data_IF_119574003640
#
_entry.id   IF_119574003640
#
_cell.length_a   1.000
_cell.length_b   1.000
_cell.length_c   1.000
_cell.angle_alpha   90.00
_cell.angle_beta   90.00
_cell.angle_gamma   90.00
#
_symmetry.space_group_name_H-M   'P 1'
#
loop_
_entity.id
_entity.type
_entity.pdbx_description
1 polymer ?
#
# COMPACT_ATOMS: atom_id res chain seq x y z
N UNK A 1 -8.29 11.90 21.98
CA UNK A 1 -7.44 10.49 22.75
C UNK A 1 -7.78 9.22 22.46
N UNK A 2 -7.38 8.43 22.04
CA UNK A 2 -7.48 6.73 22.26
C UNK A 2 -7.78 6.31 23.20
N UNK A 3 -8.87 5.42 22.89
CA UNK A 3 -10.13 4.29 23.50
C UNK A 3 -8.95 3.10 24.25
N UNK A 4 -9.20 2.52 25.39
CA UNK A 4 -8.67 1.55 25.88
C UNK A 4 -8.86 1.11 24.63
N UNK A 5 -9.67 0.66 23.92
CA UNK A 5 -10.30 -0.32 23.11
C UNK A 5 -9.75 -0.65 22.17
N UNK A 6 -9.19 0.92 21.15
CA UNK A 6 -8.39 1.14 20.31
C UNK A 6 -6.62 0.83 20.35
N UNK A 7 -6.59 1.08 21.84
CA UNK A 7 -5.37 0.17 22.03
C UNK A 7 -5.12 -1.13 22.20
N UNK A 8 -6.14 -1.88 22.63
CA UNK A 8 -6.60 -3.67 22.21
C UNK A 8 -6.47 -3.68 20.91
N UNK A 9 -7.46 -3.19 20.15
CA UNK A 9 -7.46 -3.45 19.11
C UNK A 9 -5.93 -3.24 18.26
N UNK A 10 -4.99 -2.32 18.25
CA UNK A 10 -4.02 -2.29 17.57
C UNK A 10 -3.16 -3.09 18.56
N UNK A 11 -2.81 -3.41 19.48
CA UNK A 11 -2.35 -5.03 20.11
C UNK A 11 -2.57 -5.63 19.56
N UNK A 12 -3.59 -6.44 19.12
CA UNK A 12 -4.18 -7.72 18.62
C UNK A 12 -3.90 -7.27 17.06
N UNK A 13 -4.04 -6.49 16.16
CA UNK A 13 -3.41 -6.09 15.08
C UNK A 13 -2.05 -6.74 14.67
N UNK A 14 -1.52 -5.85 15.81
CA UNK A 14 0.60 -6.19 16.32
C UNK A 14 0.96 -7.79 15.71
N UNK A 15 0.38 -8.24 16.69
CA UNK A 15 0.33 -9.34 16.74
C UNK A 15 0.15 -10.60 15.51
N UNK A 16 -1.17 -10.04 14.87
CA UNK A 16 -1.63 -11.21 13.53
C UNK A 16 -1.08 -10.54 12.70
N UNK A 17 -0.24 -9.65 12.01
CA UNK A 17 -0.07 -8.98 10.61
C UNK A 17 1.36 -8.98 10.94
N UNK A 18 2.26 -9.13 12.32
CA UNK A 18 3.58 -8.74 12.75
C UNK A 18 4.46 -7.47 12.18
N UNK A 19 3.63 -6.17 12.03
CA UNK A 19 3.31 -5.08 12.14
C UNK A 19 3.29 -3.99 13.61
N UNK A 20 3.62 -3.67 13.82
CA UNK A 20 3.94 -3.06 15.38
C UNK A 20 3.05 -1.99 15.71
N UNK A 21 3.00 -0.73 14.93
CA UNK A 21 2.29 0.42 15.09
C UNK A 21 0.98 0.36 14.10
N UNK A 22 0.09 1.03 14.80
CA UNK A 22 -1.38 0.76 13.80
C UNK A 22 -1.86 2.21 14.18
N UNK A 23 -2.61 2.53 13.05
CA UNK A 23 -3.69 3.62 12.96
C UNK A 23 -4.44 3.54 12.37
N UNK A 24 -5.89 3.87 13.03
CA UNK A 24 -7.20 3.46 12.87
C UNK A 24 -7.56 5.07 11.77
N UNK A 25 -8.34 4.42 10.74
CA UNK A 25 -8.75 5.81 9.72
C UNK A 25 -10.42 4.99 9.65
N UNK A 26 -11.52 6.01 8.67
CA UNK A 26 -12.59 5.80 8.33
C UNK A 26 -12.63 4.64 7.14
N UNK A 27 -11.76 4.73 6.74
CA UNK A 27 -11.84 3.44 5.30
C UNK A 27 -10.11 3.09 5.01
N UNK A 28 -10.17 2.27 4.32
CA UNK A 28 -8.95 1.79 3.20
C UNK A 28 -8.27 2.85 2.37
N UNK A 29 -9.67 3.53 2.08
CA UNK A 29 -9.08 4.62 0.66
C UNK A 29 -8.00 5.87 2.19
N UNK A 30 -8.79 5.52 3.00
CA UNK A 30 -8.41 7.05 3.82
C UNK A 30 -6.71 6.27 4.05
N UNK A 31 -6.57 4.90 5.09
CA UNK A 31 -5.10 4.43 5.44
C UNK A 31 -4.28 4.48 4.00
N UNK A 32 -4.34 4.01 3.12
CA UNK A 32 -4.28 4.26 1.70
C UNK A 32 -3.67 5.79 1.67
N UNK A 33 -4.26 6.59 1.51
CA UNK A 33 -3.90 8.23 1.31
C UNK A 33 -2.88 8.88 2.34
N UNK A 34 -2.90 8.45 3.43
CA UNK A 34 -1.70 8.72 4.51
C UNK A 34 -0.68 8.04 4.19
N UNK A 35 -0.51 6.62 3.45
CA UNK A 35 0.90 5.57 3.73
C UNK A 35 1.53 6.70 2.49
N UNK A 36 0.68 6.70 1.36
CA UNK A 36 1.63 7.71 0.34
C UNK A 36 2.02 8.68 0.28
N UNK A 37 1.33 9.54 1.14
CA UNK A 37 1.42 10.74 2.04
C UNK A 37 2.89 10.57 2.65
N UNK A 38 3.15 9.49 3.42
CA UNK A 38 4.25 9.44 4.41
C UNK A 38 5.70 8.69 3.38
N UNK A 39 5.12 7.86 2.26
CA UNK A 39 5.83 7.09 1.72
C UNK A 39 6.70 8.42 0.85
N UNK A 40 5.84 9.61 0.34
CA UNK A 40 6.59 10.11 -0.71
C UNK A 40 7.17 11.36 0.48
N UNK A 41 7.01 11.95 1.36
CA UNK A 41 7.71 12.57 2.28
C UNK A 41 9.08 11.90 2.75
N UNK A 42 9.34 10.48 3.50
CA UNK A 42 10.20 9.74 3.57
C UNK A 42 11.34 9.28 2.81
N UNK A 43 10.97 9.61 1.30
CA UNK A 43 11.70 9.23 0.22
C UNK A 43 11.70 10.34 -1.01
N UNK A 44 11.58 11.53 -0.71
CA UNK A 44 11.31 12.71 -1.72
C UNK A 44 11.03 12.15 -3.00
N UNK A 45 10.32 11.08 -3.24
CA UNK A 45 10.00 10.69 -4.63
C UNK A 45 8.31 11.04 -4.43
N UNK A 46 7.65 11.15 -5.80
CA UNK A 46 6.41 11.67 -6.44
C UNK A 46 5.67 10.55 -6.89
N UNK A 47 6.06 9.35 -7.47
CA UNK A 47 5.23 8.64 -8.10
C UNK A 47 5.34 7.47 -6.71
N UNK A 48 3.81 6.45 -7.10
CA UNK A 48 3.84 5.42 -6.65
C UNK A 48 3.92 4.45 -7.55
N UNK A 49 4.58 3.07 -7.86
CA UNK A 49 3.94 1.81 -8.53
C UNK A 49 2.79 1.07 -8.04
N UNK A 50 1.71 0.83 -8.52
CA UNK A 50 0.41 0.16 -8.14
C UNK A 50 0.47 -1.19 -9.67
N UNK A 51 -0.56 -2.35 -9.56
CA UNK A 51 -0.44 -2.90 -10.41
C UNK A 51 -1.71 -2.61 -11.24
N UNK A 52 -1.54 -2.98 -12.66
CA UNK A 52 -2.46 -3.32 -13.76
C UNK A 52 -3.55 -3.73 -13.33
N UNK A 53 -4.83 -2.71 -13.14
CA UNK A 53 -6.07 -3.09 -12.95
C UNK A 53 -6.48 -3.33 -11.30
N UNK A 54 -5.32 -3.60 -10.31
CA UNK A 54 -5.86 -3.15 -8.52
C UNK A 54 -6.88 -2.42 -8.85
N UNK A 55 -7.55 -2.29 -7.53
CA UNK A 55 -8.41 -1.45 -6.21
C UNK A 55 -7.56 -1.33 -5.39
N UNK A 56 -7.78 0.17 -4.89
CA UNK A 56 -7.32 0.46 -3.75
C UNK A 56 -7.81 1.61 -2.73
N UNK A 57 -9.43 1.38 -3.46
CA UNK A 57 -10.42 2.20 -3.26
C UNK A 57 -10.75 3.51 -3.61
N UNK A 58 -11.11 5.08 -3.71
CA UNK A 58 -10.84 6.50 -4.23
C UNK A 58 -9.75 6.60 -3.87
N UNK A 59 -8.57 6.32 -3.90
CA UNK A 59 -7.06 6.98 -4.23
C UNK A 59 -7.21 7.06 -5.88
N UNK A 60 -7.07 8.36 -6.18
CA UNK A 60 -6.83 9.03 -7.50
C UNK A 60 -5.24 8.35 -8.18
N UNK A 61 -4.19 8.18 -7.56
CA UNK A 61 -3.21 7.68 -8.24
C UNK A 61 -3.35 6.04 -8.61
N UNK A 62 -4.44 5.96 -7.56
CA UNK A 62 -4.36 4.25 -7.99
C UNK A 62 -5.59 3.67 -9.13
N UNK A 63 -6.14 4.45 -10.15
CA UNK A 63 -6.98 4.65 -11.05
C UNK A 63 -6.20 4.34 -12.45
N UNK A 64 -5.05 3.36 -12.50
CA UNK A 64 -4.24 3.83 -13.52
C UNK A 64 -4.45 2.13 -14.26
N UNK A 65 -4.06 2.23 -15.61
CA UNK A 65 -3.42 0.84 -16.10
C UNK A 65 -2.42 1.11 -17.28
N UNK A 66 -2.28 -0.21 -17.85
CA UNK A 66 -1.35 0.18 -19.10
C UNK A 66 -2.07 0.63 -20.04
N UNK A 67 -1.55 1.19 -21.06
CA UNK A 67 -2.11 1.07 -22.56
C UNK A 67 -1.45 -0.03 -23.59
N UNK A 68 -1.89 -0.30 -24.54
CA UNK A 68 -1.58 -1.41 -25.39
C UNK A 68 -0.29 -0.63 -25.68
N UNK A 69 0.82 -0.17 -25.81
CA UNK A 69 2.29 0.96 -25.57
C UNK A 69 2.59 0.34 -24.41
N UNK A 70 1.97 0.27 -23.41
CA UNK A 70 2.88 -0.05 -21.85
C UNK A 70 3.35 0.82 -21.11
N UNK A 71 2.32 2.10 -21.31
CA UNK A 71 2.37 3.61 -21.04
C UNK A 71 1.32 3.50 -20.06
N UNK A 72 1.44 3.93 -18.82
CA UNK A 72 0.67 4.06 -17.61
C UNK A 72 -0.48 5.41 -18.21
N UNK A 73 -1.80 4.76 -18.59
CA UNK A 73 -2.85 5.76 -18.44
C UNK A 73 -3.57 6.14 -17.39
N UNK A 74 -5.04 6.95 -17.28
CA UNK A 74 -5.79 6.71 -16.73
C UNK A 74 -6.99 5.46 -17.48
N UNK A 75 -7.11 4.16 -16.30
CA UNK A 75 -8.37 3.88 -16.63
C UNK A 75 -9.55 4.39 -17.32
N UNK A 76 -9.96 3.29 -17.76
CA UNK A 76 -11.44 4.21 -19.03
C UNK A 76 -12.36 4.36 -17.80
N UNK A 77 -13.07 5.40 -18.10
CA UNK A 77 -14.55 5.70 -17.53
C UNK A 77 -13.77 6.39 -15.66
N UNK A 78 -12.39 6.27 -15.41
CA UNK A 78 -11.80 7.45 -14.49
C UNK A 78 -12.61 8.54 -14.58
N UNK A 79 -13.67 8.99 -14.06
CA UNK A 79 -14.21 10.16 -13.70
C UNK A 79 -13.54 11.14 -12.55
N UNK A 80 -13.03 12.72 -13.15
CA UNK A 80 -12.85 13.52 -12.17
C UNK A 80 -11.31 13.41 -11.98
N UNK A 81 -10.55 12.81 -12.89
CA UNK A 81 -8.63 12.31 -12.18
C UNK A 81 -8.45 14.01 -12.30
N UNK A 82 -7.57 14.42 -11.33
CA UNK A 82 -6.83 15.96 -11.16
C UNK A 82 -6.05 15.93 -12.18
N UNK A 83 -5.27 14.49 -12.57
CA UNK A 83 -3.40 15.29 -13.25
C UNK A 83 -3.28 14.02 -14.08
N UNK A 84 -3.01 14.04 -15.17
CA UNK A 84 -2.80 12.99 -15.89
C UNK A 84 -1.65 11.75 -14.67
N UNK A 85 -2.46 10.55 -14.70
CA UNK A 85 -1.73 9.45 -13.73
C UNK A 85 -0.46 9.24 -13.96
N UNK A 86 0.80 9.22 -15.23
CA UNK A 86 1.43 9.00 -15.27
C UNK A 86 3.16 9.94 -14.25
N UNK A 87 2.06 11.26 -14.43
CA UNK A 87 2.95 11.92 -13.43
C UNK A 87 3.09 11.64 -11.66
N UNK A 88 2.07 10.57 -11.23
CA UNK A 88 1.40 10.55 -10.10
C UNK A 88 1.76 8.90 -10.22
N UNK A 89 1.85 8.04 -10.91
CA UNK A 89 1.51 7.06 -11.16
C UNK A 89 2.44 5.78 -11.87
N UNK A 90 3.33 5.16 -11.72
CA UNK A 90 3.82 4.01 -12.67
C UNK A 90 3.15 2.59 -12.63
N UNK A 91 2.14 1.88 -13.29
CA UNK A 91 1.54 1.23 -13.02
C UNK A 91 1.99 -0.07 -14.32
N UNK A 92 2.57 -1.25 -13.17
CA UNK A 92 3.02 -2.31 -13.95
C UNK A 92 2.44 -3.61 -14.10
N UNK A 93 2.79 -4.67 -14.73
CA UNK A 93 1.86 -5.86 -14.56
C UNK A 93 2.30 -6.37 -13.66
N UNK A 94 1.18 -7.49 -13.32
CA UNK A 94 0.91 -8.60 -12.09
C UNK A 94 2.07 -9.78 -12.63
N UNK A 95 2.79 -9.96 -11.35
CA UNK A 95 3.59 -11.28 -11.59
C UNK A 95 4.43 -11.34 -13.06
N UNK A 96 5.16 -10.06 -12.69
CA UNK A 96 6.26 -9.19 -13.60
C UNK A 96 7.37 -8.67 -12.68
N UNK A 97 8.79 -9.14 -12.27
CA UNK A 97 9.36 -8.41 -11.57
C UNK A 97 10.51 -8.11 -12.45
N UNK A 98 10.40 -8.07 -13.67
CA UNK A 98 11.36 -7.46 -14.59
C UNK A 98 10.74 -5.85 -14.54
N UNK A 99 9.59 -6.03 -14.81
CA UNK A 99 8.98 -4.50 -15.20
C UNK A 99 8.79 -3.77 -13.91
N UNK A 100 8.50 -4.29 -12.72
CA UNK A 100 8.99 -3.83 -11.36
C UNK A 100 10.24 -3.22 -10.67
N UNK A 101 11.70 -3.92 -11.56
CA UNK A 101 12.57 -3.70 -11.12
C UNK A 101 13.15 -2.59 -12.25
N UNK A 102 12.59 -2.24 -13.44
CA UNK A 102 12.45 -1.01 -14.53
C UNK A 102 11.96 -0.33 -13.56
N UNK A 103 10.75 -0.24 -12.94
CA UNK A 103 10.15 1.02 -12.86
C UNK A 103 11.02 1.17 -11.27
N UNK A 104 11.04 0.42 -10.67
CA UNK A 104 12.30 1.02 -9.35
C UNK A 104 13.83 1.37 -9.78
N UNK A 105 14.09 1.08 -11.02
CA UNK A 105 15.47 1.76 -11.25
C UNK A 105 15.05 3.65 -11.67
N UNK A 106 14.26 3.27 -11.84
CA UNK A 106 14.27 5.11 -12.15
C UNK A 106 14.42 5.99 -11.38
N UNK A 107 14.16 5.76 -9.83
CA UNK A 107 14.29 6.31 -8.90
C UNK A 107 13.53 7.43 -8.34
N UNK A 108 12.09 7.22 -9.02
CA UNK A 108 10.92 7.59 -9.30
C UNK A 108 10.09 7.52 -8.01
N UNK A 109 10.06 6.45 -7.85
CA UNK A 109 9.09 5.56 -7.20
C UNK A 109 8.76 5.39 -5.67
N UNK A 110 8.55 6.04 -5.06
CA UNK A 110 8.23 6.33 -3.40
C UNK A 110 7.68 5.04 -2.84
N UNK A 111 6.39 4.49 -3.31
CA UNK A 111 6.07 3.07 -2.84
C UNK A 111 5.61 2.10 -3.81
N UNK A 112 5.59 1.27 -3.13
CA UNK A 112 4.59 0.13 -4.18
C UNK A 112 3.43 -0.01 -3.11
N UNK A 113 1.94 -0.18 -3.58
CA UNK A 113 1.01 0.05 -3.50
C UNK A 113 0.19 -1.29 -3.54
N UNK A 114 -0.04 -2.48 -3.44
CA UNK A 114 -0.17 -3.87 -3.71
C UNK A 114 -0.97 -4.56 -2.93
N UNK A 115 -2.29 -5.28 -3.65
CA UNK A 115 -3.08 -6.56 -3.30
C UNK A 115 -1.97 -7.39 -3.08
N UNK A 116 -1.51 -8.28 -1.84
CA UNK A 116 -1.00 -9.58 -2.44
C UNK A 116 -1.37 -11.33 -3.44
N UNK A 117 -3.03 -10.46 -3.60
CA UNK A 117 -3.46 -11.42 -4.87
C UNK A 117 -4.80 -10.14 -5.47
N UNK A 118 -4.82 -10.01 -6.71
CA UNK A 118 -5.70 -9.08 -7.35
C UNK A 118 -6.79 -9.73 -6.75
N UNK A 119 -7.48 -9.31 -6.47
CA UNK A 119 -9.20 -9.64 -6.78
C UNK A 119 -9.93 -8.68 -7.36
N UNK A 120 -9.72 -7.59 -7.75
CA UNK A 120 -10.61 -6.80 -8.71
C UNK A 120 -11.12 -7.26 -9.94
N UNK A 121 -10.61 -8.13 -10.69
CA UNK A 121 -10.76 -8.92 -12.31
C UNK A 121 -10.63 -10.07 -11.83
N UNK A 122 -11.46 -10.54 -11.02
CA UNK A 122 -11.12 -12.09 -10.82
C UNK A 122 -9.52 -12.33 -9.68
N UNK A 123 -9.72 -13.73 -9.23
CA UNK A 123 -8.86 -13.96 -8.04
C UNK A 123 -6.97 -14.22 -9.10
N UNK A 124 -6.80 -13.44 -8.81
CA UNK A 124 -4.93 -13.93 -9.92
C UNK A 124 -4.03 -13.83 -8.14
N UNK A 125 -3.40 -15.26 -8.34
CA UNK A 125 -2.46 -15.39 -7.43
C UNK A 125 -1.08 -14.75 -7.71
N UNK A 126 -0.27 -14.75 -7.14
CA UNK A 126 1.07 -14.49 -7.39
C UNK A 126 1.55 -16.04 -7.50
N UNK A 127 2.68 -15.72 -8.59
CA UNK A 127 3.41 -16.98 -8.68
C UNK A 127 4.47 -17.17 -7.88
N UNK A 128 5.05 -18.39 -7.35
CA UNK A 128 5.93 -18.36 -7.00
C UNK A 128 7.14 -18.00 -6.85
N UNK A 129 7.51 -17.12 -5.78
CA UNK A 129 8.74 -16.30 -5.97
C UNK A 129 8.51 -14.56 -5.93
N UNK A 130 7.39 -14.48 -6.29
CA UNK A 130 6.85 -13.43 -7.02
C UNK A 130 7.21 -12.11 -5.72
N UNK A 131 6.29 -12.53 -5.23
CA UNK A 131 6.11 -11.61 -3.79
C UNK A 131 7.71 -11.53 -3.02
N UNK A 132 8.16 -13.20 -2.80
CA UNK A 132 10.04 -12.49 -2.43
C UNK A 132 10.67 -11.75 -3.31
N UNK A 133 10.32 -11.54 -4.67
CA UNK A 133 11.10 -11.30 -5.33
C UNK A 133 10.77 -9.36 -5.21
N UNK A 134 10.06 -9.26 -5.37
CA UNK A 134 9.30 -7.76 -4.84
C UNK A 134 9.54 -7.32 -3.83
N UNK A 135 9.77 -7.95 -2.33
CA UNK A 135 10.21 -7.72 -1.26
C UNK A 135 11.27 -7.17 -1.67
N UNK A 136 12.42 -8.01 -2.17
CA UNK A 136 13.92 -7.81 -2.45
C UNK A 136 14.08 -6.60 -2.98
N UNK A 137 13.62 -6.79 -4.41
CA UNK A 137 13.66 -5.02 -5.18
C UNK A 137 13.36 -3.94 -4.35
N UNK A 138 12.36 -3.73 -3.36
CA UNK A 138 11.76 -3.12 -2.34
C UNK A 138 12.70 -2.40 -1.59
N UNK A 139 13.30 -3.56 -0.92
CA UNK A 139 14.70 -3.36 0.10
C UNK A 139 15.55 -2.57 -1.17
N UNK A 140 15.99 -3.15 -2.18
CA UNK A 140 17.26 -2.72 -2.92
C UNK A 140 16.95 -1.51 -3.29
N UNK A 141 16.06 -0.97 -3.83
CA UNK A 141 15.72 0.22 -3.91
C UNK A 141 15.11 1.26 -3.61
N UNK A 142 15.17 0.93 -2.19
CA UNK A 142 14.49 2.30 -0.84
C UNK A 142 13.27 2.28 -1.58
N UNK A 143 11.96 1.39 -1.91
CA UNK A 143 11.15 1.39 -2.04
C UNK A 143 10.03 1.17 -0.57
N UNK A 144 9.14 1.89 -0.88
CA UNK A 144 8.29 1.87 0.81
C UNK A 144 7.07 0.52 0.12
N UNK A 145 7.16 -0.70 0.57
CA UNK A 145 6.46 -1.99 0.32
C UNK A 145 5.19 -1.78 0.94
N UNK A 146 4.22 -1.14 0.45
CA UNK A 146 2.65 -1.38 1.37
C UNK A 146 1.84 -2.52 0.79
N UNK A 147 1.15 -3.43 1.40
CA UNK A 147 0.44 -4.67 1.24
C UNK A 147 -1.00 -4.14 1.77
N UNK A 148 -1.64 -4.02 0.76
CA UNK A 148 -3.37 -3.29 0.86
C UNK A 148 -3.98 -5.00 0.97
N UNK A 149 -4.21 -5.35 2.18
CA UNK A 149 -4.73 -6.80 2.94
C UNK A 149 -6.40 -6.56 2.82
N UNK A 150 -7.14 -5.38 2.41
CA UNK A 150 -8.71 -5.09 2.80
C UNK A 150 -9.15 -6.17 2.07
N UNK A 151 -8.60 -7.02 0.84
CA UNK A 151 -9.86 -8.69 0.62
C UNK A 151 -8.69 -9.52 1.21
N UNK A 152 -7.46 -9.70 1.68
CA UNK A 152 -7.01 -10.83 1.53
C UNK A 152 -6.86 -11.25 3.18
N UNK A 153 -7.21 -10.34 3.63
CA UNK A 153 -6.99 -10.53 4.93
C UNK A 153 -7.84 -11.42 5.96
N UNK A 154 -8.97 -12.21 5.09
CA UNK A 154 -9.90 -13.01 4.72
C UNK A 154 -8.99 -14.24 4.90
N UNK A 155 -8.30 -14.32 4.24
CA UNK A 155 -7.01 -15.77 3.40
C UNK A 155 -6.69 -16.31 5.36
N UNK A 156 -6.51 -15.83 6.50
CA UNK A 156 -5.77 -16.14 7.23
C UNK A 156 -5.44 -15.40 8.55
N UNK A 157 -5.79 -16.05 9.85
CA UNK A 157 -5.33 -14.95 10.87
C UNK A 157 -4.15 -14.26 10.75
N UNK A 158 -3.91 -13.06 10.15
CA UNK A 158 -2.88 -12.22 9.98
C UNK A 158 -3.00 -12.05 8.51
N UNK A 159 -4.46 -12.64 7.89
CA UNK A 159 -3.77 -12.31 6.24
C UNK A 159 -3.00 -13.21 5.40
N UNK A 160 -2.74 -12.91 3.99
CA UNK A 160 -2.07 -13.51 3.23
C UNK A 160 -0.35 -12.55 4.00
N UNK A 161 -0.40 -11.64 4.65
CA UNK A 161 1.17 -11.29 4.86
C UNK A 161 1.89 -12.27 5.63
N UNK A 162 0.98 -12.80 6.86
CA UNK A 162 1.40 -13.98 7.74
C UNK A 162 1.80 -15.17 7.13
N UNK A 163 0.71 -15.52 6.26
CA UNK A 163 0.32 -16.74 5.56
C UNK A 163 1.83 -17.19 4.77
N UNK A 164 2.19 -16.18 4.10
CA UNK A 164 3.86 -16.15 3.45
C UNK A 164 4.41 -15.70 3.80
N UNK A 165 4.83 -15.37 4.77
CA UNK A 165 5.69 -14.81 6.24
C UNK A 165 6.38 -13.48 5.31
N UNK A 166 5.88 -12.85 4.58
CA UNK A 166 5.91 -11.22 4.24
C UNK A 166 6.04 -10.41 5.49
N UNK A 167 6.96 -9.63 4.73
CA UNK A 167 8.05 -8.33 5.84
C UNK A 167 7.45 -6.94 4.90
N UNK A 168 6.27 -6.72 4.70
CA UNK A 168 6.09 -5.15 4.13
C UNK A 168 6.87 -4.37 5.41
N UNK A 169 6.61 -2.91 4.87
CA UNK A 169 6.52 -1.65 5.50
C UNK A 169 5.37 -1.32 6.09
N UNK A 170 4.49 -1.67 5.68
CA UNK A 170 3.20 -0.97 6.11
C UNK A 170 2.08 -1.89 5.57
N UNK A 171 0.89 -2.26 5.88
CA UNK A 171 -0.16 -3.00 5.39
C UNK A 171 -1.70 -1.81 5.86
N UNK A 172 -2.54 -2.77 4.97
CA UNK A 172 -3.81 -1.93 5.36
C UNK A 172 -4.85 -2.59 5.39
N UNK A 173 -6.08 -2.32 6.45
CA UNK A 173 -7.07 -3.22 6.10
C UNK A 173 -8.11 -2.21 6.00
N UNK A 174 -9.35 -2.88 5.73
CA UNK A 174 -10.58 -2.35 5.71
C UNK A 174 -11.94 -3.20 5.89
N UNK A 175 -12.98 -2.64 4.98
CA UNK A 175 -13.89 -3.87 5.23
C UNK A 175 -14.75 -4.50 6.32
N UNK A 176 -13.99 -5.77 6.31
CA UNK A 176 -15.10 -6.78 7.40
C UNK A 176 -14.43 -5.95 8.98
N UNK A 177 -13.21 -5.32 8.98
CA UNK A 177 -12.57 -5.21 10.18
C UNK A 177 -13.59 -4.05 11.29
N UNK A 178 -14.48 -3.86 10.57
CA UNK A 178 -15.61 -2.88 11.20
C UNK A 178 -16.72 -3.61 11.31
N UNK A 179 -16.95 -4.54 10.86
CA UNK A 179 -18.09 -5.55 11.22
C UNK A 179 -19.55 -4.99 11.31
N UNK A 180 -19.42 -3.93 9.87
CA UNK A 180 -20.63 -2.81 10.06
C UNK A 180 -20.29 -1.38 9.97
N UNK A 181 -19.45 -1.06 10.85
CA UNK A 181 -19.18 0.43 11.34
C UNK A 181 -17.92 0.81 9.47
N UNK A 182 -18.01 1.68 9.40
CA UNK A 182 -16.73 2.53 8.74
C UNK A 182 -15.85 2.66 9.59
N UNK A 183 -14.64 1.61 9.39
CA UNK A 183 -13.42 1.64 9.71
C UNK A 183 -12.42 1.39 8.79
N UNK A 184 -11.04 1.65 8.49
CA UNK A 184 -10.17 1.06 7.99
C UNK A 184 -8.90 1.66 9.51
N UNK A 185 -7.72 0.73 8.86
CA UNK A 185 -6.57 0.36 9.47
C UNK A 185 -4.83 0.45 8.95
N UNK A 186 -4.18 1.25 9.18
CA UNK A 186 -2.71 0.83 8.84
C UNK A 186 -1.94 0.44 9.74
N UNK A 187 -1.23 -0.45 9.41
CA UNK A 187 0.22 -0.81 10.27
C UNK A 187 1.51 -0.53 9.91
N UNK A 188 2.41 -0.33 10.63
CA UNK A 188 3.62 0.25 10.03
C UNK A 188 4.56 -0.96 10.93
N UNK A 189 5.62 -0.86 10.28
CA UNK A 189 6.79 -1.66 10.68
C UNK A 189 7.79 -0.66 12.00
N UNK A 190 8.68 -1.05 12.58
CA UNK A 190 9.26 0.02 13.26
C UNK A 190 10.41 1.02 12.37
N UNK A 191 10.70 0.28 11.38
CA UNK A 191 12.04 1.02 10.80
C UNK A 191 11.40 2.12 9.46
N UNK A 192 9.82 1.99 9.17
CA UNK A 192 9.07 3.11 8.59
C UNK A 192 8.89 4.36 9.48
N UNK A 193 7.72 3.76 10.84
CA UNK A 193 7.60 5.19 11.73
C UNK A 193 8.38 5.69 12.20
N UNK A 194 9.84 5.06 12.76
CA UNK A 194 10.97 5.37 12.51
C UNK A 194 11.31 6.90 11.48
N UNK A 195 11.42 6.23 10.61
CA UNK A 195 11.67 7.28 9.03
C UNK A 195 11.01 8.69 9.07
N UNK A 196 9.59 7.99 9.06
CA UNK A 196 8.25 9.38 9.33
C UNK A 196 8.64 10.51 10.64
N UNK A 197 8.85 9.80 11.70
CA UNK A 197 9.30 10.13 12.94
C UNK A 197 10.35 11.59 12.79
N UNK A 198 11.09 10.72 12.49
CA UNK A 198 12.53 12.10 11.74
C UNK A 198 12.27 12.81 10.50
N UNK A 199 11.90 12.56 9.82
CA UNK A 199 11.67 13.38 8.65
C UNK A 199 10.32 14.15 9.03
N UNK A 200 9.68 14.46 9.97
CA UNK A 200 8.47 15.03 10.28
C UNK A 200 9.16 15.85 11.67
N UNK A 201 8.81 17.67 11.38
CA UNK A 201 8.95 18.22 12.63
C UNK A 201 7.73 18.04 13.23
N UNK A 202 7.69 17.28 14.30
CA UNK A 202 6.08 17.11 15.20
C UNK A 202 5.93 18.15 16.03
N UNK A 203 6.72 19.23 16.24
CA UNK A 203 6.64 20.48 16.98
C UNK A 203 5.91 21.18 16.43
N UNK A 204 6.10 21.29 14.78
CA UNK A 204 5.81 22.68 13.70
C UNK A 204 5.16 22.05 13.06
N UNK A 205 4.42 20.57 12.54
CA UNK A 205 3.23 20.16 11.77
C UNK A 205 2.18 19.90 12.34
N UNK A 206 1.23 21.16 11.48
CA UNK A 206 -0.12 21.01 11.75
C UNK A 206 -1.32 20.20 11.07
N UNK A 207 -0.81 19.74 9.87
CA UNK A 207 -1.63 18.73 9.07
C UNK A 207 -0.94 17.19 8.94
N UNK A 208 -2.11 16.34 9.23
CA UNK A 208 -1.74 15.10 9.80
C UNK A 208 -1.41 14.90 8.30
#
# INVERSE_FOLDING_TARGET
LPTQKAQQNASILAERFGVPIWQFTLSATDANRHLIRYAREVTGRKKIAVHDWCYHGTVDETFAVLDDDGNTVARKDNIGKPVELDQTTWSIPFNDLEAAEKAFQSGEIAALLMEPALTNIGIVLPEPGYLEGLQALCKKYDVIWILDETHTLSAGIGGMTKDLNLQPDAVVLGKTIGGGIPVGAFGMSQALADRISNALNLETIDVG
#
